data_IF_089886236821
#
_entry.id   IF_089886236821
#
_cell.length_a   1.000
_cell.length_b   1.000
_cell.length_c   1.000
_cell.angle_alpha   90.00
_cell.angle_beta   90.00
_cell.angle_gamma   90.00
#
_symmetry.space_group_name_H-M   'P 1'
#
loop_
_entity.id
_entity.type
_entity.pdbx_description
1 polymer ?
#
# COMPACT_ATOMS: atom_id res chain seq x y z
N UNK A 1 -9.61 -6.60 29.39
CA UNK A 1 -9.99 -6.05 28.44
C UNK A 1 -9.12 -6.04 27.06
N UNK A 2 -9.79 -6.19 25.71
CA UNK A 2 -8.80 -6.64 24.30
C UNK A 2 -7.88 -4.88 24.27
N UNK A 3 -6.99 -5.49 23.79
CA UNK A 3 -6.17 -4.12 23.21
C UNK A 3 -5.52 -4.68 21.72
N UNK A 4 -5.67 -3.53 21.23
CA UNK A 4 -5.16 -3.27 19.64
C UNK A 4 -4.07 -2.40 19.38
N UNK A 5 -3.04 -2.72 18.51
CA UNK A 5 -2.28 -1.81 18.28
C UNK A 5 -1.76 -1.86 16.86
N UNK A 6 -1.38 -0.80 16.21
CA UNK A 6 -1.16 -0.95 14.89
C UNK A 6 0.67 -1.40 14.96
N UNK A 7 0.86 -1.92 13.60
CA UNK A 7 2.24 -2.11 13.22
C UNK A 7 3.17 -1.72 14.65
N UNK A 8 3.40 -0.29 14.24
CA UNK A 8 4.28 0.60 14.99
C UNK A 8 4.55 0.82 16.17
N UNK A 9 3.28 0.34 16.93
CA UNK A 9 2.50 0.36 17.88
C UNK A 9 2.52 2.12 18.50
N UNK A 10 2.57 2.90 17.88
CA UNK A 10 2.21 4.14 18.39
C UNK A 10 0.32 4.47 18.31
N UNK A 11 -0.24 4.02 17.12
CA UNK A 11 -1.97 3.77 17.32
C UNK A 11 -2.31 2.61 18.51
N UNK A 12 -3.01 2.84 19.60
CA UNK A 12 -3.38 1.71 20.68
C UNK A 12 -4.80 2.00 20.91
N UNK A 13 -5.41 0.90 20.98
CA UNK A 13 -6.87 1.03 21.16
C UNK A 13 -7.50 0.12 21.84
N UNK A 14 -8.12 0.41 22.32
CA UNK A 14 -9.02 -0.53 23.99
C UNK A 14 -10.73 -0.77 23.53
N UNK A 15 -10.82 -1.97 22.74
CA UNK A 15 -12.09 -2.24 21.80
C UNK A 15 -13.03 -2.98 23.38
N UNK A 16 -14.33 -2.79 23.18
CA UNK A 16 -14.96 -4.02 24.08
C UNK A 16 -14.97 -4.89 23.50
N UNK A 17 -14.39 -5.22 22.38
CA UNK A 17 -14.28 -7.03 21.95
C UNK A 17 -13.54 -6.57 20.95
N UNK A 18 -12.49 -7.70 20.33
CA UNK A 18 -11.44 -8.03 19.45
C UNK A 18 -11.63 -9.49 18.91
N UNK A 19 -12.49 -9.58 17.82
CA UNK A 19 -12.41 -10.85 17.55
C UNK A 19 -12.06 -11.44 16.03
N UNK A 20 -12.26 -12.39 15.96
CA UNK A 20 -12.00 -13.01 14.36
C UNK A 20 -12.74 -13.75 13.81
N UNK A 21 -12.85 -13.60 12.21
CA UNK A 21 -13.76 -13.93 11.47
C UNK A 21 -12.98 -15.07 10.80
N UNK A 22 -13.34 -16.36 10.02
CA UNK A 22 -12.74 -17.49 9.55
C UNK A 22 -14.00 -17.99 8.27
N UNK A 23 -14.99 -17.15 8.36
CA UNK A 23 -15.95 -17.60 7.38
C UNK A 23 -16.59 -16.00 6.82
N UNK A 24 -17.64 -15.72 5.80
CA UNK A 24 -18.32 -14.87 5.39
C UNK A 24 -19.32 -14.95 6.27
N UNK A 25 -20.25 -15.92 6.21
CA UNK A 25 -21.15 -16.30 7.24
C UNK A 25 -21.09 -15.44 8.82
N UNK A 26 -19.52 -16.03 9.16
CA UNK A 26 -19.43 -15.32 10.18
C UNK A 26 -19.02 -13.42 10.42
N UNK A 27 -18.46 -13.27 9.23
CA UNK A 27 -18.27 -11.72 8.92
C UNK A 27 -20.04 -10.77 8.89
N UNK A 28 -20.94 -11.93 8.68
CA UNK A 28 -21.91 -11.39 8.17
C UNK A 28 -22.96 -11.26 9.63
N UNK A 29 -22.46 -12.47 10.40
CA UNK A 29 -23.14 -12.32 11.40
C UNK A 29 -22.65 -11.43 12.70
N UNK A 30 -21.37 -11.25 12.62
CA UNK A 30 -20.75 -10.10 13.50
C UNK A 30 -21.62 -8.73 12.86
N UNK A 31 -21.70 -8.66 11.74
CA UNK A 31 -22.07 -7.03 11.19
C UNK A 31 -23.00 -6.53 11.78
N UNK A 32 -24.03 -7.45 11.94
CA UNK A 32 -25.57 -8.22 12.68
C UNK A 32 -25.77 -7.81 13.56
N UNK A 33 -25.26 -8.54 13.89
CA UNK A 33 -24.73 -8.26 15.70
C UNK A 33 -24.52 -7.12 16.10
N UNK A 34 -23.25 -6.49 15.58
CA UNK A 34 -23.13 -5.39 16.00
C UNK A 34 -23.97 -4.10 15.52
N UNK A 35 -24.56 -4.33 14.29
CA UNK A 35 -25.33 -3.25 13.74
C UNK A 35 -27.25 -3.04 15.03
N UNK A 36 -27.26 -4.50 15.91
CA UNK A 36 -28.68 -4.60 16.18
C UNK A 36 -28.21 -4.27 17.42
N UNK A 37 -26.95 -4.03 17.93
CA UNK A 37 -27.04 -3.45 19.30
C UNK A 37 -26.60 -2.03 19.38
N UNK A 38 -26.49 -1.92 18.34
CA UNK A 38 -25.95 -0.19 17.91
C UNK A 38 -23.97 0.09 18.65
N UNK A 39 -23.69 -1.05 18.29
CA UNK A 39 -22.15 -0.70 18.70
C UNK A 39 -21.66 -0.89 16.94
N UNK A 40 -20.10 0.28 16.93
CA UNK A 40 -19.85 0.39 16.15
C UNK A 40 -18.43 -0.93 15.60
N UNK A 41 -18.49 -1.03 14.20
CA UNK A 41 -17.86 -2.43 13.94
C UNK A 41 -16.64 -1.98 13.12
N UNK A 42 -14.87 -2.32 13.54
CA UNK A 42 -14.07 -1.79 12.20
C UNK A 42 -13.33 -3.15 11.93
N UNK A 43 -13.08 -3.50 10.61
CA UNK A 43 -12.10 -4.47 10.34
C UNK A 43 -10.90 -4.38 10.16
N UNK A 44 -9.76 -4.90 10.73
CA UNK A 44 -8.27 -4.73 10.51
C UNK A 44 -7.77 -5.94 9.51
N UNK A 45 -7.13 -5.95 9.09
CA UNK A 45 -5.67 -6.75 8.72
C UNK A 45 -4.47 -6.57 9.15
N UNK A 46 -3.39 -6.21 8.81
CA UNK A 46 -2.37 -6.38 9.06
C UNK A 46 -1.67 -5.18 9.76
N UNK A 47 -2.84 -4.33 10.01
CA UNK A 47 -2.07 -3.07 11.27
C UNK A 47 -1.05 -2.12 10.65
N UNK A 48 -1.04 -1.88 9.03
CA UNK A 48 0.50 -1.16 8.87
C UNK A 48 -0.35 0.51 8.40
N UNK A 49 -1.47 0.77 8.62
CA UNK A 49 -1.52 2.01 8.66
C UNK A 49 -1.16 3.22 10.01
N UNK A 50 -0.33 4.27 9.32
CA UNK A 50 0.29 5.44 10.43
C UNK A 50 -0.81 6.52 10.49
N UNK A 51 -1.87 6.67 9.81
CA UNK A 51 -3.57 7.15 10.32
C UNK A 51 -4.15 6.32 11.12
N UNK A 52 -4.95 6.79 12.28
CA UNK A 52 -5.62 6.54 13.05
C UNK A 52 -7.57 6.18 12.01
N UNK A 53 -7.24 4.93 10.81
CA UNK A 53 -8.34 5.04 10.98
C UNK A 53 -9.43 3.49 11.83
N UNK A 54 -8.23 2.87 12.76
CA UNK A 54 -9.28 2.19 13.18
C UNK A 54 -10.08 2.98 14.63
N UNK A 55 -9.51 4.05 15.94
CA UNK A 55 -10.27 4.81 16.09
C UNK A 55 -10.36 4.01 17.36
N UNK A 56 -11.36 4.67 17.97
CA UNK A 56 -12.02 4.33 19.19
C UNK A 56 -13.68 2.70 19.09
N UNK A 57 -13.53 2.23 18.40
CA UNK A 57 -14.65 1.47 17.66
C UNK A 57 -14.88 0.32 18.96
N UNK A 58 -16.55 0.37 19.36
CA UNK A 58 -16.83 -1.21 20.45
C UNK A 58 -16.14 -1.99 20.08
N UNK A 59 -16.29 -2.62 18.87
CA UNK A 59 -15.74 -3.87 18.13
C UNK A 59 -14.53 -4.10 17.04
N UNK A 60 -13.95 -4.22 17.28
CA UNK A 60 -12.73 -4.36 16.18
C UNK A 60 -12.22 -6.27 15.71
N UNK A 61 -12.67 -6.24 14.59
CA UNK A 61 -12.74 -7.78 13.39
C UNK A 61 -11.27 -7.68 13.01
N UNK A 62 -10.95 -8.83 13.24
CA UNK A 62 -9.63 -9.44 12.29
C UNK A 62 -9.90 -10.27 11.34
N UNK A 63 -9.67 -9.69 10.17
CA UNK A 63 -9.92 -10.63 8.70
C UNK A 63 -8.82 -11.49 8.56
N UNK A 64 -7.75 -11.42 9.11
CA UNK A 64 -6.73 -12.38 8.58
C UNK A 64 -7.01 -14.27 8.78
N UNK A 65 -8.17 -14.69 9.34
CA UNK A 65 -8.58 -15.68 9.09
C UNK A 65 -8.98 -15.73 7.64
N UNK A 66 -9.73 -14.94 7.15
CA UNK A 66 -10.29 -15.10 5.40
C UNK A 66 -9.23 -14.84 4.46
N UNK A 67 -7.92 -16.07 4.32
CA UNK A 67 -6.63 -15.89 3.53
C UNK A 67 -6.39 -17.54 2.40
N UNK A 68 -6.28 -16.65 1.45
CA UNK A 68 -5.55 -17.77 0.26
C UNK A 68 -6.25 -17.54 -0.98
N UNK A 69 -6.02 -18.04 -2.25
CA UNK A 69 -6.74 -18.02 -3.14
C UNK A 69 -8.18 -18.34 -3.41
N UNK A 70 -9.19 -18.16 -4.14
CA UNK A 70 -10.29 -19.03 -3.80
C UNK A 70 -10.42 -19.75 -5.27
N UNK A 71 -10.05 -19.03 -6.65
CA UNK A 71 -10.16 -19.32 -7.79
C UNK A 71 -9.42 -18.24 -8.56
N UNK A 72 -8.66 -18.57 -9.85
CA UNK A 72 -8.56 -17.75 -10.75
C UNK A 72 -8.80 -18.46 -12.13
N UNK A 73 -8.36 -17.44 -12.75
CA UNK A 73 -8.78 -17.56 -14.63
C UNK A 73 -7.85 -16.90 -15.26
N UNK A 74 -7.32 -17.72 -15.89
CA UNK A 74 -5.79 -17.39 -16.44
C UNK A 74 -6.42 -16.88 -18.36
N UNK A 75 -7.52 -16.93 -17.99
CA UNK A 75 -7.26 -16.67 -19.51
C UNK A 75 -8.25 -15.06 -19.52
N UNK A 76 -8.59 -14.97 -18.62
CA UNK A 76 -9.11 -13.23 -18.67
C UNK A 76 -8.24 -12.54 -17.21
N UNK A 77 -6.98 -13.02 -17.10
CA UNK A 77 -5.51 -12.79 -15.75
C UNK A 77 -6.60 -12.24 -14.57
N UNK A 78 -7.68 -13.10 -14.01
CA UNK A 78 -7.82 -12.55 -12.76
C UNK A 78 -7.89 -14.03 -11.84
N UNK A 79 -7.85 -12.97 -10.17
CA UNK A 79 -8.56 -14.23 -9.49
C UNK A 79 -9.32 -13.73 -8.18
N UNK A 80 -10.09 -14.47 -7.43
CA UNK A 80 -10.73 -14.62 -6.51
C UNK A 80 -9.94 -14.79 -5.24
N UNK A 81 -9.59 -13.83 -4.18
CA UNK A 81 -8.84 -13.79 -2.92
C UNK A 81 -9.82 -13.53 -2.02
N UNK A 82 -9.20 -14.69 -0.61
CA UNK A 82 -9.96 -13.73 0.57
C UNK A 82 -9.42 -12.37 1.18
N UNK A 83 -10.17 -11.52 1.27
CA UNK A 83 -9.76 -9.78 1.50
C UNK A 83 -8.74 -10.06 2.63
N UNK A 84 -8.42 -11.13 3.82
CA UNK A 84 -7.29 -11.18 4.94
C UNK A 84 -6.13 -11.64 4.12
N UNK A 85 -6.25 -12.63 3.23
CA UNK A 85 -4.90 -12.53 2.58
C UNK A 85 -3.73 -11.69 2.36
N UNK A 86 -2.89 -11.79 3.42
CA UNK A 86 -1.15 -11.08 3.42
C UNK A 86 -0.52 -11.43 1.89
N UNK A 87 -0.03 -10.18 1.28
CA UNK A 87 0.55 -10.08 0.21
C UNK A 87 1.53 -10.71 -0.08
N UNK A 88 2.64 -10.82 0.86
CA UNK A 88 3.38 -11.93 0.85
C UNK A 88 3.16 -13.05 0.88
N UNK A 89 1.83 -13.68 1.12
CA UNK A 89 1.50 -15.06 1.53
C UNK A 89 0.50 -15.40 -0.38
N UNK A 90 -0.01 -14.38 -0.46
CA UNK A 90 -0.55 -14.03 -2.23
C UNK A 90 0.58 -14.56 -2.65
N UNK A 91 1.50 -13.69 -2.93
CA UNK A 91 2.12 -12.97 -4.02
C UNK A 91 2.73 -15.04 -4.52
N UNK A 92 3.42 -15.84 -3.82
CA UNK A 92 3.75 -17.45 -3.74
C UNK A 92 2.52 -17.99 -4.30
N UNK A 93 1.17 -17.64 -3.79
CA UNK A 93 0.00 -18.60 -3.89
C UNK A 93 -0.67 -18.25 -5.57
N UNK A 94 -0.37 -17.06 -5.83
CA UNK A 94 -0.92 -16.39 -7.36
C UNK A 94 0.11 -16.80 -8.21
N UNK A 95 1.61 -16.88 -8.15
CA UNK A 95 2.58 -17.65 -9.10
C UNK A 95 2.03 -18.75 -8.88
N UNK A 96 1.66 -19.56 -8.14
CA UNK A 96 1.35 -21.07 -8.81
C UNK A 96 0.41 -21.17 -9.40
N UNK A 97 -0.52 -20.27 -9.41
CA UNK A 97 -1.60 -20.41 -10.81
C UNK A 97 -1.28 -19.81 -11.94
N UNK A 98 0.16 -18.89 -12.01
CA UNK A 98 0.43 -18.47 -12.87
C UNK A 98 0.56 -16.95 -13.01
N UNK A 99 -0.34 -16.19 -12.44
CA UNK A 99 -0.51 -14.88 -11.62
C UNK A 99 0.27 -14.38 -11.31
N UNK A 100 0.27 -13.07 -10.99
CA UNK A 100 0.85 -12.02 -10.46
C UNK A 100 0.73 -10.57 -10.11
N UNK A 101 0.36 -9.90 -8.88
CA UNK A 101 0.24 -8.71 -9.04
C UNK A 101 0.65 -8.11 -9.41
N UNK A 102 0.46 -6.54 -10.54
CA UNK A 102 1.08 -5.78 -10.97
C UNK A 102 2.20 -5.19 -10.63
N UNK A 103 1.80 -4.73 -9.59
CA UNK A 103 2.69 -3.61 -8.62
C UNK A 103 2.40 -4.03 -7.37
N UNK A 104 3.17 -3.62 -6.50
CA UNK A 104 2.96 -3.72 -5.33
C UNK A 104 3.67 -2.39 -4.17
N UNK A 105 3.58 -2.42 -2.99
CA UNK A 105 3.97 -1.74 -2.18
C UNK A 105 5.39 -2.01 -1.66
N UNK A 106 6.24 -1.56 -1.27
CA UNK A 106 7.73 -2.03 -0.60
C UNK A 106 7.19 -3.29 0.50
N UNK A 107 6.54 -2.63 1.66
CA UNK A 107 5.71 -3.70 2.90
C UNK A 107 4.73 -4.65 2.25
N UNK A 108 5.16 -5.55 2.45
CA UNK A 108 4.08 -7.09 2.33
C UNK A 108 3.18 -7.75 3.05
N UNK A 109 3.86 -7.19 4.41
CA UNK A 109 3.25 -7.78 5.43
C UNK A 109 1.09 -7.25 5.86
N UNK A 110 0.38 -6.35 5.17
CA UNK A 110 -0.50 -5.73 4.96
C UNK A 110 -1.57 -6.91 4.31
N UNK A 111 -2.54 -7.07 4.82
CA UNK A 111 -3.54 -7.72 4.16
C UNK A 111 -4.48 -6.99 2.85
N UNK A 112 -4.95 -7.98 1.93
CA UNK A 112 -5.10 -7.31 0.48
C UNK A 112 -6.49 -6.18 0.59
N UNK A 113 -7.53 -6.36 1.44
CA UNK A 113 -8.20 -5.62 1.52
C UNK A 113 -7.97 -4.64 2.35
N UNK A 114 -7.15 -4.32 3.17
CA UNK A 114 -6.85 -3.43 4.14
C UNK A 114 -5.57 -2.37 3.40
N UNK A 115 -5.00 -3.04 2.04
CA UNK A 115 -4.10 -2.32 0.92
C UNK A 115 -4.65 -1.61 0.23
N UNK A 116 -5.92 -2.14 -0.45
CA UNK A 116 -6.93 -1.54 -1.53
C UNK A 116 -7.82 -0.62 -0.39
N UNK A 117 -7.94 -0.82 0.47
CA UNK A 117 -9.02 0.24 1.50
C UNK A 117 -8.45 1.65 1.24
N UNK A 118 -6.50 1.65 1.56
CA UNK A 118 -6.00 2.66 1.67
C UNK A 118 -5.28 2.86 0.80
N UNK A 119 -5.54 2.71 -0.54
CA UNK A 119 -4.64 2.99 -1.83
C UNK A 119 -3.11 2.41 -2.07
N UNK A 120 -2.71 1.30 -1.13
CA UNK A 120 -1.61 1.36 -1.25
C UNK A 120 -0.74 1.02 -2.75
N UNK A 121 0.03 1.64 -2.58
CA UNK A 121 0.76 1.21 -4.21
C UNK A 121 2.16 1.20 -4.00
N UNK A 122 3.06 0.66 -5.29
CA UNK A 122 4.85 0.93 -5.27
C UNK A 122 4.74 2.10 -6.00
N UNK A 123 6.16 2.00 -7.13
CA UNK A 123 6.24 2.94 -7.81
C UNK A 123 6.31 2.87 -9.65
N UNK A 124 6.03 3.37 -10.25
CA UNK A 124 5.99 3.20 -11.81
C UNK A 124 5.00 4.31 -12.44
N UNK A 125 5.50 5.17 -13.11
CA UNK A 125 4.53 6.34 -14.08
C UNK A 125 3.90 5.34 -14.89
N UNK A 126 3.96 4.55 -15.15
CA UNK A 126 2.86 3.60 -15.70
C UNK A 126 1.82 2.52 -14.98
N UNK A 127 2.08 2.71 -13.90
CA UNK A 127 1.65 1.51 -12.89
C UNK A 127 0.75 2.44 -12.04
N UNK A 128 -0.40 1.53 -11.72
CA UNK A 128 -1.36 2.49 -10.61
C UNK A 128 -1.47 1.65 -9.42
N UNK A 129 -1.78 1.98 -8.62
CA UNK A 129 -2.29 1.77 -6.89
C UNK A 129 -3.35 0.35 -7.28
N UNK A 130 -2.90 -0.70 -5.88
CA UNK A 130 -3.56 -1.92 -5.85
C UNK A 130 -4.90 -1.54 -5.85
N UNK A 131 -5.65 -0.73 -5.42
CA UNK A 131 -6.90 -0.17 -5.61
C UNK A 131 -7.58 -0.62 -6.60
N UNK A 132 -6.77 0.02 -7.80
CA UNK A 132 -7.51 0.02 -9.49
C UNK A 132 -7.61 -1.40 -9.94
N UNK A 133 -7.20 -2.52 -9.43
CA UNK A 133 -6.74 -3.89 -9.80
C UNK A 133 -8.24 -4.69 -9.60
N UNK A 134 -8.94 -3.80 -8.54
CA UNK A 134 -10.50 -4.32 -7.88
C UNK A 134 -11.17 -4.92 -8.72
N UNK A 135 -11.67 -5.76 -9.49
CA UNK A 135 -12.64 -5.77 -10.64
C UNK A 135 -13.96 -6.24 -9.86
N UNK A 136 -13.87 -6.99 -8.57
CA UNK A 136 -14.95 -7.11 -8.01
C UNK A 136 -14.40 -7.03 -6.52
N UNK A 137 -16.11 -7.03 -5.81
CA UNK A 137 -15.65 -7.74 -4.53
C UNK A 137 -17.50 -8.23 -4.11
N UNK A 138 -17.08 -8.84 -2.28
CA UNK A 138 -18.33 -9.11 -1.80
C UNK A 138 -18.07 -8.67 -0.39
N UNK A 139 -18.69 -8.15 0.48
CA UNK A 139 -19.01 -7.61 1.46
C UNK A 139 -20.11 -7.91 2.32
N UNK A 140 -19.59 -7.94 3.83
CA UNK A 140 -20.74 -8.42 4.76
C UNK A 140 -20.68 -7.08 5.09
N UNK A 141 -22.52 -6.45 4.60
CA UNK A 141 -23.07 -5.44 5.31
C UNK A 141 -23.51 -5.20 6.89
N UNK A 142 -23.89 -4.27 7.52
CA UNK A 142 -24.27 -4.08 8.53
C UNK A 142 -25.75 -4.63 9.08
N UNK A 143 -26.87 -5.02 8.29
CA UNK A 143 -27.54 -5.74 7.94
C UNK A 143 -27.36 -7.24 7.92
N UNK A 144 -26.24 -7.50 8.14
CA UNK A 144 -26.17 -8.88 7.95
C UNK A 144 -26.11 -9.95 6.49
N UNK A 145 -26.34 -9.20 5.10
CA UNK A 145 -26.56 -9.43 3.87
C UNK A 145 -24.98 -9.57 3.41
N UNK A 146 -24.41 -10.67 2.23
CA UNK A 146 -23.50 -10.48 1.46
C UNK A 146 -23.60 -9.78 0.32
N UNK A 147 -23.44 -8.79 0.05
CA UNK A 147 -23.43 -8.35 -1.24
C UNK A 147 -22.24 -8.28 -2.64
N UNK A 148 -22.21 -8.99 -3.48
CA UNK A 148 -21.38 -8.94 -4.34
C UNK A 148 -21.87 -7.54 -5.50
N UNK A 149 -20.43 -7.35 -6.16
CA UNK A 149 -20.23 -5.68 -6.56
C UNK A 149 -19.38 -6.20 -7.74
N UNK A 150 -19.27 -5.47 -8.81
CA UNK A 150 -18.34 -4.75 -9.79
C UNK A 150 -18.88 -4.34 -10.91
N UNK A 151 -18.61 -3.83 -11.83
CA UNK A 151 -18.82 -2.84 -12.56
C UNK A 151 -20.07 -2.87 -13.70
N UNK A 152 -20.47 -4.10 -13.38
CA UNK A 152 -21.85 -5.19 -13.79
C UNK A 152 -23.04 -5.10 -13.26
N UNK A 153 -22.51 -5.35 -11.98
CA UNK A 153 -23.59 -5.22 -10.49
C UNK A 153 -23.27 -4.46 -9.14
N UNK A 154 -23.74 -3.46 -8.92
CA UNK A 154 -23.74 -3.20 -7.72
C UNK A 154 -22.87 -1.88 -8.26
N UNK A 155 -22.69 -1.61 -9.12
CA UNK A 155 -21.59 -0.53 -9.58
C UNK A 155 -21.12 0.18 -8.78
N UNK A 156 -22.14 1.35 -8.19
CA UNK A 156 -21.42 2.36 -7.22
C UNK A 156 -21.16 1.88 -6.40
N UNK A 157 -21.53 0.88 -5.42
CA UNK A 157 -21.02 -0.10 -4.39
C UNK A 157 -19.70 -0.53 -4.52
N UNK A 158 -19.46 -0.65 -6.29
CA UNK A 158 -17.93 -1.24 -6.23
C UNK A 158 -17.29 -0.61 -6.36
N UNK A 159 -17.41 0.64 -7.27
CA UNK A 159 -16.81 1.65 -7.35
C UNK A 159 -15.85 2.51 -5.96
N UNK A 160 -16.90 2.82 -4.88
CA UNK A 160 -17.04 2.86 -3.96
C UNK A 160 -15.73 2.39 -2.64
N UNK A 161 -16.08 0.76 -3.17
CA UNK A 161 -15.89 0.02 -2.55
C UNK A 161 -14.13 -0.58 -2.73
N UNK A 162 -13.92 -0.12 -3.63
CA UNK A 162 -12.26 -0.50 -4.30
C UNK A 162 -11.39 0.84 -3.51
N UNK A 163 -11.63 1.68 -2.75
CA UNK A 163 -10.92 2.71 -1.46
C UNK A 163 -11.71 3.10 -0.66
N UNK A 164 -11.73 2.51 0.78
CA UNK A 164 -12.74 3.07 1.32
C UNK A 164 -12.71 3.25 2.45
N UNK A 165 -11.54 3.05 2.88
CA UNK A 165 -10.87 3.56 4.82
C UNK A 165 -11.91 2.72 5.53
N UNK A 166 -12.17 1.78 4.93
CA UNK A 166 -13.11 0.72 5.93
C UNK A 166 -14.42 1.47 6.14
N UNK A 167 -15.15 2.13 5.72
CA UNK A 167 -16.70 2.53 5.76
C UNK A 167 -18.10 1.98 5.29
N UNK A 168 -17.90 0.80 4.37
CA UNK A 168 -18.44 0.12 4.27
C UNK A 168 -19.05 -1.53 3.94
N UNK A 169 -18.26 -2.14 5.32
CA UNK A 169 -18.86 -3.18 5.85
C UNK A 169 -17.25 -3.83 5.99
N UNK A 170 -17.30 -5.14 6.01
CA UNK A 170 -16.16 -6.11 5.63
C UNK A 170 -16.33 -6.30 4.96
N UNK A 171 -15.01 -6.65 4.34
CA UNK A 171 -14.62 -7.01 2.53
C UNK A 171 -14.24 -8.19 3.44
N UNK A 172 -14.71 -9.59 2.46
CA UNK A 172 -14.77 -11.12 2.49
C UNK A 172 -13.83 -11.40 1.73
N UNK A 173 -13.55 -10.67 0.35
CA UNK A 173 -13.18 -11.37 -1.16
C UNK A 173 -13.23 -10.23 -2.01
N UNK A 174 -12.25 -10.60 -2.78
CA UNK A 174 -11.48 -9.24 -3.64
C UNK A 174 -11.44 -10.30 -5.03
N UNK A 175 -12.01 -9.51 -6.21
CA UNK A 175 -11.83 -9.77 -7.51
C UNK A 175 -10.27 -9.33 -8.34
N UNK A 176 -9.11 -9.48 -8.64
CA UNK A 176 -8.26 -8.63 -8.91
C UNK A 176 -7.99 -9.31 -10.25
N UNK A 177 -7.46 -7.69 -10.91
CA UNK A 177 -7.24 -7.83 -12.73
C UNK A 177 -5.38 -8.42 -12.32
N UNK A 178 -4.79 -9.01 -12.90
CA UNK A 178 -3.96 -9.13 -12.54
C UNK A 178 -2.76 -9.61 -13.61
N UNK A 179 -1.45 -9.76 -13.74
CA UNK A 179 -0.28 -10.08 -14.95
C UNK A 179 -0.45 -11.59 -14.73
N UNK A 180 0.19 -12.31 -16.39
CA UNK A 180 1.04 -13.49 -15.69
C UNK A 180 1.99 -13.41 -15.03
N UNK A 181 2.34 -14.31 -14.47
CA UNK A 181 3.68 -14.69 -13.36
C UNK A 181 4.96 -13.88 -14.40
N UNK A 182 5.69 -13.22 -13.78
CA UNK A 182 6.57 -12.48 -14.56
C UNK A 182 7.76 -12.16 -13.33
N UNK A 183 9.23 -12.16 -13.96
CA UNK A 183 10.57 -11.57 -13.95
C UNK A 183 11.27 -10.35 -13.58
N UNK A 184 11.55 -9.99 -12.46
CA UNK A 184 12.26 -8.39 -12.24
C UNK A 184 13.81 -8.65 -12.02
N UNK A 185 14.39 -8.01 -12.16
CA UNK A 185 15.87 -7.54 -12.35
C UNK A 185 15.76 -6.23 -11.76
N UNK A 186 16.22 -5.99 -10.47
CA UNK A 186 16.44 -4.91 -9.67
C UNK A 186 17.89 -4.43 -9.96
N UNK A 187 18.23 -3.05 -10.01
CA UNK A 187 19.34 -2.33 -9.80
C UNK A 187 19.17 -1.12 -8.84
N UNK A 188 20.42 -0.93 -7.66
CA UNK A 188 20.59 0.06 -6.87
C UNK A 188 21.88 0.83 -6.85
N UNK A 189 21.81 2.23 -6.85
CA UNK A 189 23.53 2.66 -6.31
C UNK A 189 22.96 4.30 -5.82
N UNK A 190 24.06 4.72 -5.79
CA UNK A 190 24.40 5.84 -4.93
C UNK A 190 24.28 7.48 -5.67
N UNK A 191 23.81 8.58 -5.46
CA UNK A 191 24.08 9.25 -6.17
C UNK A 191 23.72 11.18 -5.03
N UNK A 192 24.94 12.06 -5.72
CA UNK A 192 23.99 13.47 -4.68
C UNK A 192 22.44 13.23 -5.04
N UNK A 193 21.55 13.97 -4.18
CA UNK A 193 20.23 14.54 -4.86
C UNK A 193 20.51 15.25 -6.25
N UNK A 194 21.28 16.50 -6.39
CA UNK A 194 21.16 17.55 -6.95
C UNK A 194 21.03 16.66 -8.41
N UNK A 195 22.52 15.53 -8.58
CA UNK A 195 23.11 14.66 -9.60
C UNK A 195 21.59 13.74 -10.46
N UNK A 196 20.67 13.69 -9.10
CA UNK A 196 19.91 12.42 -9.32
C UNK A 196 18.46 13.68 -10.19
N UNK A 197 17.99 14.68 -9.54
CA UNK A 197 16.98 15.64 -10.27
C UNK A 197 17.10 15.61 -11.30
N UNK A 198 18.79 15.94 -11.67
CA UNK A 198 19.14 16.42 -13.49
C UNK A 198 18.50 15.35 -14.14
N UNK A 199 18.83 14.47 -13.74
CA UNK A 199 18.67 12.40 -14.90
C UNK A 199 17.30 11.99 -14.60
N UNK A 200 16.83 12.28 -13.78
CA UNK A 200 15.23 11.73 -12.92
C UNK A 200 14.08 11.39 -14.01
N UNK A 201 13.85 12.45 -14.75
CA UNK A 201 13.11 12.02 -15.94
C UNK A 201 13.49 11.05 -16.92
N UNK A 202 14.55 10.71 -17.26
CA UNK A 202 15.28 9.98 -18.14
C UNK A 202 15.09 8.82 -17.12
N UNK A 203 15.39 8.54 -15.67
CA UNK A 203 15.41 6.92 -14.86
C UNK A 203 13.96 7.12 -15.19
N UNK A 204 13.27 7.49 -15.18
CA UNK A 204 11.44 7.20 -15.12
C UNK A 204 11.20 6.63 -16.27
N UNK A 205 11.75 7.32 -16.89
CA UNK A 205 10.97 7.23 -18.69
C UNK A 205 11.59 5.61 -19.32
N UNK A 206 12.79 5.54 -18.73
CA UNK A 206 14.00 4.22 -19.17
C UNK A 206 13.33 2.91 -18.14
N UNK A 207 12.85 3.29 -16.99
CA UNK A 207 12.38 2.26 -16.02
C UNK A 207 10.89 1.46 -15.89
N UNK A 208 10.92 0.37 -15.95
CA UNK A 208 9.33 0.02 -15.28
C UNK A 208 9.04 0.49 -13.87
N UNK A 209 9.89 0.17 -12.54
CA UNK A 209 9.81 0.66 -11.54
C UNK A 209 11.09 1.50 -11.28
N UNK A 210 11.02 3.14 -10.93
CA UNK A 210 12.11 4.20 -10.55
C UNK A 210 11.40 4.50 -9.07
N UNK A 211 12.57 4.75 -7.91
CA UNK A 211 12.34 5.30 -6.80
C UNK A 211 13.44 5.40 -6.47
N UNK A 212 13.79 6.40 -5.16
CA UNK A 212 14.71 6.67 -4.39
C UNK A 212 14.46 7.18 -2.77
N UNK A 213 15.13 6.67 -2.02
CA UNK A 213 15.37 7.44 -0.68
C UNK A 213 16.38 8.70 -0.58
N UNK A 214 16.44 9.49 -0.60
CA UNK A 214 17.24 10.38 0.14
C UNK A 214 17.75 10.41 1.70
N UNK A 215 18.74 10.58 2.29
CA UNK A 215 18.86 10.81 3.48
C UNK A 215 19.59 12.16 3.47
N UNK A 216 19.24 12.86 4.19
CA UNK A 216 19.52 14.91 4.37
C UNK A 216 20.50 14.28 5.27
N UNK A 217 21.16 13.84 6.11
CA UNK A 217 22.64 14.13 6.89
C UNK A 217 23.67 13.91 5.79
N UNK A 218 23.36 13.11 4.81
CA UNK A 218 24.39 13.22 3.45
C UNK A 218 24.92 13.41 2.77
N UNK A 219 23.57 13.98 2.43
CA UNK A 219 23.07 14.24 0.43
C UNK A 219 22.91 13.23 -0.35
N UNK A 220 22.73 12.16 -0.19
CA UNK A 220 22.60 10.90 -0.49
C UNK A 220 21.26 10.20 -0.92
N UNK A 221 21.16 10.44 -1.94
CA UNK A 221 19.79 9.57 -2.56
C UNK A 221 20.38 8.11 -2.92
N UNK A 222 19.64 6.64 -2.84
CA UNK A 222 19.22 6.04 -3.16
C UNK A 222 18.56 5.34 -4.29
N UNK A 223 18.88 5.17 -5.11
CA UNK A 223 17.95 5.24 -6.25
C UNK A 223 18.36 3.55 -6.98
N UNK A 224 16.89 3.18 -6.65
CA UNK A 224 16.23 1.73 -7.58
C UNK A 224 15.40 2.06 -8.57
N UNK A 225 16.16 1.23 -9.34
CA UNK A 225 15.51 0.78 -10.26
C UNK A 225 15.14 -0.63 -10.93
N UNK A 226 13.78 -1.43 -11.30
CA UNK A 226 13.41 -2.60 -11.38
C UNK A 226 12.76 -2.74 -12.33
N UNK A 227 13.28 -3.24 -13.46
CA UNK A 227 12.80 -3.81 -15.32
C UNK A 227 12.10 -5.25 -15.05
N UNK A 228 11.82 -5.53 -16.08
CA UNK A 228 10.88 -6.99 -16.49
C UNK A 228 11.96 -7.52 -16.92
N UNK A 229 12.01 -9.09 -17.04
CA UNK A 229 13.72 -9.64 -17.82
C UNK A 229 12.75 -10.79 -18.04
N UNK A 230 13.22 -11.38 -19.10
CA UNK A 230 12.75 -13.04 -19.75
C UNK A 230 14.09 -13.90 -18.75
N UNK A 231 15.10 -13.50 -18.42
CA UNK A 231 16.21 -14.42 -17.62
C UNK A 231 16.23 -15.01 -16.86
N UNK A 232 16.47 -16.33 -16.27
CA UNK A 232 16.54 -17.09 -15.31
C UNK A 232 16.38 -16.48 -14.19
N UNK A 233 15.28 -16.63 -12.92
CA UNK A 233 15.98 -16.13 -11.43
C UNK A 233 17.22 -16.32 -11.24
N UNK A 234 17.87 -15.61 -10.49
CA UNK A 234 19.15 -16.31 -9.80
C UNK A 234 19.33 -16.28 -8.17
N UNK A 235 19.57 -17.39 -7.98
CA UNK A 235 19.79 -18.38 -6.71
C UNK A 235 20.41 -18.80 -5.74
N UNK A 236 20.73 -18.59 -4.72
CA UNK A 236 20.12 -18.12 -3.95
C UNK A 236 19.67 -16.67 -4.57
N UNK A 237 18.36 -15.95 -3.81
CA UNK A 237 18.16 -14.75 -4.59
C UNK A 237 19.20 -13.55 -3.50
N UNK A 238 19.63 -12.77 -4.73
CA UNK A 238 20.58 -11.25 -4.21
C UNK A 238 19.72 -10.85 -3.01
N UNK A 239 20.93 -9.83 -2.38
CA UNK A 239 20.27 -8.76 -1.68
C UNK A 239 19.70 -7.64 -2.15
N UNK A 240 18.93 -6.98 -1.60
CA UNK A 240 18.10 -5.56 -2.11
C UNK A 240 19.41 -4.67 -2.88
N UNK A 241 19.03 -4.89 -3.92
CA UNK A 241 19.88 -3.86 -5.13
C UNK A 241 20.10 -4.49 -6.28
N UNK A 242 19.98 -5.91 -5.79
CA UNK A 242 21.13 -6.67 -6.56
C UNK A 242 20.02 -8.40 -6.63
N UNK A 243 18.35 -8.44 -7.14
CA UNK A 243 17.89 -9.34 -6.89
C UNK A 243 17.27 -9.35 -8.36
N UNK A 244 17.00 -10.58 -8.53
CA UNK A 244 16.75 -11.22 -9.80
C UNK A 244 15.97 -12.57 -9.52
N UNK A 245 14.48 -12.25 -10.11
CA UNK A 245 13.78 -13.53 -9.56
C UNK A 245 12.45 -13.02 -10.09
N UNK A 246 11.28 -13.95 -9.99
CA UNK A 246 9.75 -13.38 -9.67
C UNK A 246 9.67 -12.24 -8.99
N UNK A 247 8.11 -11.62 -9.57
CA UNK A 247 8.00 -10.38 -9.00
C UNK A 247 7.48 -10.20 -7.25
N UNK A 248 7.21 -10.90 -7.09
CA UNK A 248 6.46 -11.31 -5.66
C UNK A 248 7.78 -11.35 -5.17
N UNK A 249 8.99 -11.57 -5.13
CA UNK A 249 10.71 -11.98 -4.36
C UNK A 249 11.07 -10.35 -4.35
N UNK A 250 11.08 -10.06 -5.78
CA UNK A 250 11.97 -8.74 -6.07
C UNK A 250 11.42 -7.30 -5.28
N UNK A 251 9.62 -7.00 -5.61
CA UNK A 251 9.29 -6.07 -4.78
C UNK A 251 9.44 -5.72 -3.70
N UNK A 252 8.50 -6.64 -2.74
CA UNK A 252 8.66 -6.33 -1.25
C UNK A 252 10.29 -6.41 -0.89
N UNK A 253 10.39 -5.15 0.24
CA UNK A 253 11.34 -5.07 1.17
C UNK A 253 11.47 -5.51 2.70
N UNK A 254 12.58 -5.50 3.20
CA UNK A 254 12.54 -6.10 4.95
C UNK A 254 13.01 -5.06 5.60
N UNK A 255 11.35 -4.34 6.60
CA UNK A 255 11.78 -2.93 6.96
C UNK A 255 11.58 -3.44 8.58
N UNK A 256 12.66 -3.99 9.04
CA UNK A 256 12.64 -3.81 10.69
C UNK A 256 12.16 -2.52 11.30
N UNK A 257 12.86 -1.83 11.11
CA UNK A 257 12.81 -0.36 11.98
C UNK A 257 11.64 0.20 12.25
N UNK A 258 10.82 0.02 13.27
CA UNK A 258 9.88 1.00 13.49
C UNK A 258 10.00 2.85 13.35
N UNK A 259 9.01 3.17 12.82
CA UNK A 259 9.11 4.61 12.40
C UNK A 259 7.53 4.85 12.10
N UNK A 260 7.47 5.92 12.27
CA UNK A 260 6.40 7.06 11.43
C UNK A 260 6.46 7.86 10.03
N UNK A 261 5.05 7.81 9.18
CA UNK A 261 5.32 8.31 7.97
C UNK A 261 4.18 8.67 7.72
N UNK A 262 4.28 9.97 7.25
CA UNK A 262 3.20 10.77 6.13
C UNK A 262 3.65 10.89 4.99
N UNK A 263 2.95 10.59 3.76
CA UNK A 263 2.82 10.92 2.46
C UNK A 263 2.20 12.02 2.07
N UNK A 264 2.98 12.72 0.99
CA UNK A 264 1.52 13.28 0.07
C UNK A 264 1.75 12.84 -1.46
N UNK A 265 0.92 13.30 -2.11
CA UNK A 265 0.41 12.87 -3.52
C UNK A 265 0.16 14.71 -4.20
N UNK A 266 1.62 14.69 -4.98
CA UNK A 266 1.72 15.77 -6.00
C UNK A 266 0.93 15.51 -7.29
N UNK A 267 1.20 16.73 -7.87
CA UNK A 267 0.95 16.20 -9.37
C UNK A 267 2.01 16.13 -9.45
N UNK A 268 2.42 15.49 -10.90
CA UNK A 268 3.86 14.95 -11.04
C UNK A 268 5.03 16.09 -11.80
N UNK A 269 4.25 16.85 -12.29
CA UNK A 269 5.19 18.10 -12.52
C UNK A 269 5.56 18.88 -11.61
N UNK A 270 5.03 19.01 -10.29
CA UNK A 270 5.93 19.61 -9.08
C UNK A 270 6.17 18.71 -8.36
N UNK A 271 6.11 17.09 -8.70
CA UNK A 271 7.41 16.45 -7.55
C UNK A 271 9.01 16.92 -7.58
N UNK A 272 9.63 16.99 -8.31
CA UNK A 272 11.17 18.09 -8.50
C UNK A 272 11.01 19.07 -7.91
N UNK A 273 9.82 19.96 -7.82
CA UNK A 273 9.99 20.99 -7.15
C UNK A 273 9.71 21.12 -5.83
N UNK A 274 8.92 20.23 -5.12
CA UNK A 274 8.57 20.09 -4.07
C UNK A 274 9.92 19.44 -3.52
N UNK A 275 10.45 17.83 -3.82
CA UNK A 275 10.93 17.65 -3.66
C UNK A 275 12.86 18.88 -2.84
N UNK A 276 12.94 19.65 -4.08
CA UNK A 276 13.77 20.83 -3.59
C UNK A 276 13.46 21.50 -2.24
N UNK A 277 12.33 21.72 -2.18
CA UNK A 277 11.53 22.84 -1.25
C UNK A 277 12.00 21.80 0.20
N UNK A 278 11.52 20.78 0.13
CA UNK A 278 11.77 19.45 0.92
C UNK A 278 13.73 19.48 1.42
N UNK A 279 14.44 19.50 0.31
CA UNK A 279 15.73 19.69 0.48
C UNK A 279 15.97 20.76 1.54
N UNK A 280 15.41 21.82 1.23
CA UNK A 280 16.17 23.26 1.50
C UNK A 280 15.85 23.28 3.09
N UNK A 281 14.29 22.81 3.55
CA UNK A 281 13.75 23.11 4.96
C UNK A 281 14.31 22.06 6.01
N UNK A 282 14.81 20.92 5.87
CA UNK A 282 15.57 20.13 6.29
C UNK A 282 17.20 20.97 6.69
N UNK A 283 17.51 21.28 5.48
CA UNK A 283 18.79 21.72 5.60
C UNK A 283 19.13 23.05 6.08
N UNK A 284 18.02 23.49 6.20
CA UNK A 284 17.79 25.00 7.25
C UNK A 284 17.29 24.45 8.78
N UNK A 285 16.31 23.50 8.47
CA UNK A 285 15.38 24.12 10.33
C UNK A 285 15.79 22.63 10.65
N UNK A 286 15.93 21.19 9.85
CA UNK A 286 15.60 20.00 10.63
C UNK A 286 16.68 19.54 10.38
N UNK A 287 18.24 19.84 10.99
CA UNK A 287 19.04 19.14 10.38
C UNK A 287 19.25 18.14 11.18
N UNK A 288 18.38 17.48 11.82
CA UNK A 288 18.89 16.82 13.11
C UNK A 288 18.38 15.10 12.27
N UNK A 289 17.04 15.36 11.24
CA UNK A 289 16.41 14.21 10.65
C UNK A 289 17.44 13.65 9.97
N UNK A 290 17.44 12.29 10.08
CA UNK A 290 18.47 11.33 9.64
C UNK A 290 17.40 10.22 8.42
N UNK A 291 16.22 10.06 9.48
CA UNK A 291 15.35 9.13 8.39
C UNK A 291 15.29 9.80 6.53
N UNK A 292 15.55 8.51 5.86
CA UNK A 292 14.96 8.84 4.42
C UNK A 292 13.75 10.02 4.05
N UNK A 293 13.73 10.84 3.00
CA UNK A 293 12.83 11.20 2.38
C UNK A 293 12.40 10.16 0.78
N UNK A 294 11.47 9.42 1.16
CA UNK A 294 11.13 8.58 -0.71
C UNK A 294 10.75 9.66 -1.27
N UNK A 295 10.64 8.99 -2.72
CA UNK A 295 10.37 9.79 -3.73
C UNK A 295 9.37 8.22 -4.56
N UNK A 296 8.44 8.49 -5.01
CA UNK A 296 8.25 7.55 -6.06
C UNK A 296 6.97 7.89 -6.76
N UNK A 297 6.75 7.32 -8.17
CA UNK A 297 5.96 7.92 -8.93
C UNK A 297 4.38 6.91 -9.74
N UNK A 298 3.73 7.62 -9.81
CA UNK A 298 2.15 6.88 -9.81
C UNK A 298 1.17 7.01 -10.93
N UNK A 299 0.75 6.29 -11.77
CA UNK A 299 -0.15 6.35 -12.95
C UNK A 299 -1.28 7.16 -12.37
N UNK A 300 -1.76 7.75 -13.48
CA UNK A 300 -3.25 8.24 -12.90
C UNK A 300 -4.30 7.00 -12.88
N UNK A 301 -5.35 6.97 -12.22
CA UNK A 301 -6.69 6.16 -12.00
C UNK A 301 -7.90 6.38 -11.84
N UNK A 302 -9.14 5.97 -12.30
CA UNK A 302 -10.33 5.91 -11.96
C UNK A 302 -10.99 5.96 -10.57
N UNK A 303 -10.22 5.63 -9.32
CA UNK A 303 -10.46 5.02 -7.96
C UNK A 303 -11.15 6.72 -7.31
N UNK A 304 -12.29 6.69 -6.90
CA UNK A 304 -12.67 7.98 -6.36
C UNK A 304 -11.76 8.76 -5.50
N UNK A 305 -11.53 7.76 -4.50
CA UNK A 305 -10.89 8.29 -3.54
C UNK A 305 -9.49 8.46 -3.38
N UNK A 306 -8.59 7.75 -4.51
CA UNK A 306 -7.10 7.46 -4.93
C UNK A 306 -6.43 9.39 -4.87
N UNK A 307 -5.42 8.75 -4.23
CA UNK A 307 -4.60 10.39 -4.39
C UNK A 307 -4.36 10.81 -5.68
N UNK A 308 -4.02 9.22 -7.04
CA UNK A 308 -4.13 9.55 -8.17
C UNK A 308 -5.19 9.15 -8.86
N UNK A 309 -6.68 9.71 -8.46
CA UNK A 309 -7.87 10.33 -9.18
C UNK A 309 -7.52 10.98 -10.54
N UNK A 310 -7.66 10.62 -11.60
CA UNK A 310 -7.35 11.30 -12.93
C UNK A 310 -6.55 11.94 -13.49
N UNK A 311 -4.92 11.97 -12.31
CA UNK A 311 -3.93 12.75 -12.36
C UNK A 311 -2.75 11.67 -12.49
N UNK A 312 -1.87 12.13 -13.40
CA UNK A 312 -0.33 11.51 -13.02
C UNK A 312 0.30 11.90 -11.18
N UNK A 313 1.26 10.95 -11.00
CA UNK A 313 1.17 11.33 -9.49
C UNK A 313 2.41 11.41 -9.02
N UNK A 314 3.22 12.12 -8.06
CA UNK A 314 4.68 11.79 -7.42
C UNK A 314 3.88 12.05 -5.94
N UNK A 315 4.45 10.52 -5.43
CA UNK A 315 4.19 10.37 -3.73
C UNK A 315 5.60 10.86 -3.02
N UNK A 316 5.58 12.00 -2.17
CA UNK A 316 6.69 11.73 -1.54
C UNK A 316 6.31 11.58 0.17
N UNK A 317 7.01 10.67 0.58
CA UNK A 317 7.09 10.53 1.89
C UNK A 317 7.92 10.92 2.68
N UNK A 318 7.82 11.62 4.11
CA UNK A 318 9.20 11.82 4.76
C UNK A 318 8.53 10.97 6.41
N UNK A 319 9.85 10.03 6.69
CA UNK A 319 9.84 9.20 7.98
C UNK A 319 10.30 9.78 8.97
N UNK A 320 10.33 9.44 9.95
CA UNK A 320 11.10 9.73 11.57
C UNK A 320 10.85 8.13 12.19
N UNK A 321 11.55 8.78 13.30
CA UNK A 321 12.10 7.07 14.27
C UNK A 321 10.60 7.57 14.96
N UNK A 322 10.24 6.01 15.67
CA UNK A 322 8.96 5.70 16.46
C UNK A 322 9.12 6.93 17.51
N UNK A 323 10.22 6.74 18.47
CA UNK A 323 10.81 7.84 19.53
C UNK A 323 10.96 9.04 19.52
N UNK A 324 11.22 9.54 18.32
CA UNK A 324 12.05 10.97 17.83
C UNK A 324 10.41 11.84 17.69
N UNK A 325 10.39 13.16 17.77
CA UNK A 325 9.01 13.88 17.52
C UNK A 325 9.34 13.90 16.14
N UNK A 326 8.18 14.11 15.76
CA UNK A 326 7.93 13.74 14.49
C UNK A 326 6.48 15.33 13.68
N UNK A 327 5.68 15.96 14.74
CA UNK A 327 4.71 16.89 14.52
C UNK A 327 5.63 18.20 13.70
N UNK A 328 6.33 18.83 14.47
CA UNK A 328 6.68 20.07 13.49
C UNK A 328 7.33 20.02 12.36
N UNK A 329 8.27 18.77 11.99
CA UNK A 329 8.64 17.83 10.80
C UNK A 329 8.02 18.22 10.09
N UNK A 330 6.84 17.23 10.03
CA UNK A 330 5.80 16.67 9.17
C UNK A 330 4.92 18.10 9.49
N UNK A 331 4.25 18.97 10.14
CA UNK A 331 3.90 20.10 9.43
C UNK A 331 4.50 21.27 8.41
N UNK A 332 5.64 21.34 8.90
CA UNK A 332 6.57 21.86 7.95
C UNK A 332 6.89 21.54 6.60
N UNK A 333 6.66 19.89 6.66
CA UNK A 333 6.59 19.07 4.84
C UNK A 333 4.99 19.50 4.60
N UNK A 334 4.28 19.18 5.41
CA UNK A 334 2.74 19.39 5.03
C UNK A 334 2.23 20.90 3.77
N UNK A 335 2.79 21.93 4.85
CA UNK A 335 2.88 23.41 4.24
C UNK A 335 3.56 23.78 2.61
N UNK A 336 4.54 22.66 2.66
CA UNK A 336 5.21 22.71 0.82
C UNK A 336 3.93 21.89 0.35
N UNK A 337 3.54 20.71 0.54
CA UNK A 337 2.90 19.77 0.05
C UNK A 337 1.89 20.22 -0.43
N UNK A 338 1.26 21.34 -0.01
CA UNK A 338 -0.15 22.32 -0.05
C UNK A 338 -0.14 23.73 -0.76
N UNK A 339 1.11 23.87 -0.73
CA UNK A 339 1.43 25.14 -2.01
C UNK A 339 1.25 24.78 -3.41
#
# INVERSE_FOLDING_TARGET
MAQWHNWSGRLKHKPQDLTHVYSEDQAASLALACSQAGQSLRAVGGGHSHQDLVGNNDVIVDTLGLSGVISSDSASNTAWVWGGSRIFSLGNALHQVGLALPNQGDIDQQSISGATATGTHGTGATLQNLSSRVVGARLALADGSLVDCSAAENSELWQASRLHLGAFGIITRLQLALNPSFRLVEKTWQTPLSTLLQELEGYIADNRHCEFFWYPRTDTAQVKVINETTEPGQYPLGGEGQRHGWSYEVLPNHRPHKHTEMEYSVPAESGTACMNDIQKLLADTFTEVSWPVEYRTLAQDDVWLSTAYQRPTVTISVHQGIDEPDEAYYRACEEIFLA
#
